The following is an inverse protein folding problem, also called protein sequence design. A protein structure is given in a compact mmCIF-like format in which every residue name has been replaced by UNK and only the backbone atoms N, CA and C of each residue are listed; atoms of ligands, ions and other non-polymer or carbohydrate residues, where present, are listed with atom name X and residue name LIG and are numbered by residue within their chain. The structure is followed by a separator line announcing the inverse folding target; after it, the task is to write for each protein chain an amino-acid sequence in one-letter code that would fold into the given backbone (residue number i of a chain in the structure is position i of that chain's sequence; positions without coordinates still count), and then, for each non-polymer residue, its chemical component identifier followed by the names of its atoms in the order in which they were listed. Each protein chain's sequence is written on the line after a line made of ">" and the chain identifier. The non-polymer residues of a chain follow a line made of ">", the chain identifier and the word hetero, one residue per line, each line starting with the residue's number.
data_IF_645747162467
#
_entry.id   IF_645747162467
#
_cell.length_a   1.000
_cell.length_b   1.000
_cell.length_c   1.000
_cell.angle_alpha   90.00
_cell.angle_beta   90.00
_cell.angle_gamma   90.00
#
_symmetry.space_group_name_H-M   'P 1'
#
loop_
_entity.id
_entity.type
_entity.pdbx_description
1 polymer ?
#
# COMPACT_ATOMS: atom_id res chain seq x y z
N UNK A 1 -20.05 -32.98 24.18
CA UNK A 1 -19.66 -33.72 22.97
C UNK A 1 -19.35 -33.06 22.40
N UNK A 2 -17.39 -33.49 22.44
CA UNK A 2 -16.67 -32.86 21.49
C UNK A 2 -16.70 -33.77 20.40
N UNK A 3 -15.66 -33.68 18.86
CA UNK A 3 -14.84 -34.13 18.02
C UNK A 3 -15.17 -34.73 16.86
N UNK A 4 -16.17 -33.37 16.21
CA UNK A 4 -15.83 -33.45 14.42
C UNK A 4 -13.98 -33.00 14.22
N UNK A 5 -13.63 -34.05 14.34
CA UNK A 5 -11.79 -33.95 14.06
C UNK A 5 -11.71 -34.51 12.17
N UNK A 6 -10.46 -34.08 11.85
CA UNK A 6 -9.94 -34.43 11.13
C UNK A 6 -10.59 -34.90 9.85
N UNK A 7 -10.16 -33.82 8.62
CA UNK A 7 -9.81 -33.93 7.55
C UNK A 7 -9.18 -32.54 6.97
N UNK A 8 -7.78 -32.46 7.16
CA UNK A 8 -7.27 -31.50 6.28
C UNK A 8 -5.65 -32.57 6.73
N UNK A 9 -5.46 -33.52 5.87
CA UNK A 9 -4.50 -34.48 6.13
C UNK A 9 -3.52 -33.89 4.70
N UNK A 10 -2.66 -33.29 5.08
CA UNK A 10 -1.66 -33.15 4.31
C UNK A 10 -1.59 -33.33 2.57
N UNK A 11 -1.58 -31.71 2.36
CA UNK A 11 -0.49 -32.10 0.89
C UNK A 11 0.81 -32.47 1.17
N UNK A 12 1.39 -33.62 1.75
CA UNK A 12 2.77 -34.05 1.19
C UNK A 12 2.88 -34.08 -0.24
N UNK A 13 3.65 -32.55 -1.26
CA UNK A 13 4.50 -32.99 -2.20
C UNK A 13 5.46 -32.97 -2.16
N UNK A 14 5.88 -34.39 -2.46
CA UNK A 14 7.58 -34.22 -2.67
C UNK A 14 8.14 -33.65 -3.58
N UNK A 15 7.86 -31.86 -3.49
CA UNK A 15 8.54 -31.19 -4.51
C UNK A 15 10.15 -31.08 -4.60
N UNK A 16 10.77 -30.77 -6.04
CA UNK A 16 11.81 -30.87 -6.64
C UNK A 16 11.72 -29.48 -6.15
N UNK A 17 13.08 -29.16 -5.62
CA UNK A 17 13.70 -28.28 -4.90
C UNK A 17 14.51 -27.09 -5.85
N UNK A 18 14.03 -26.06 -6.30
CA UNK A 18 14.63 -25.27 -7.16
C UNK A 18 15.35 -24.38 -6.95
N UNK A 19 16.81 -23.63 -7.70
CA UNK A 19 18.01 -22.52 -7.61
C UNK A 19 17.20 -21.51 -8.17
N UNK A 20 17.55 -19.99 -7.79
CA UNK A 20 16.70 -18.94 -7.94
C UNK A 20 17.01 -18.98 -9.66
N UNK A 21 18.30 -19.25 -10.25
CA UNK A 21 18.10 -19.27 -11.70
C UNK A 21 16.66 -20.23 -12.59
N UNK A 22 16.84 -21.52 -11.77
CA UNK A 22 15.84 -22.30 -12.40
C UNK A 22 14.18 -21.68 -12.11
N UNK A 23 14.04 -20.82 -10.86
CA UNK A 23 12.41 -19.98 -10.78
C UNK A 23 12.51 -18.69 -11.80
N UNK A 24 13.57 -18.33 -12.42
CA UNK A 24 13.52 -17.06 -13.14
C UNK A 24 13.31 -17.44 -14.16
N UNK A 25 13.94 -18.63 -14.98
CA UNK A 25 13.67 -19.57 -15.73
C UNK A 25 12.16 -19.49 -16.05
N UNK A 26 11.33 -20.01 -15.54
CA UNK A 26 9.98 -20.91 -15.12
C UNK A 26 9.27 -19.23 -15.25
N UNK A 27 9.43 -18.62 -14.36
CA UNK A 27 8.44 -16.67 -14.39
C UNK A 27 9.18 -16.11 -15.55
N UNK A 28 10.21 -16.13 -15.52
CA UNK A 28 10.18 -15.06 -16.68
C UNK A 28 10.17 -14.80 -18.12
N UNK A 29 9.11 -16.02 -18.15
CA UNK A 29 8.01 -16.07 -19.43
C UNK A 29 6.60 -15.55 -19.31
N UNK A 30 6.57 -15.07 -18.13
CA UNK A 30 5.24 -14.33 -17.93
C UNK A 30 5.34 -12.70 -17.34
N UNK A 31 6.62 -12.60 -16.51
CA UNK A 31 7.50 -11.87 -15.75
C UNK A 31 8.62 -11.06 -16.62
N UNK A 32 8.46 -10.97 -17.62
CA UNK A 32 9.75 -10.71 -18.64
C UNK A 32 11.53 -9.60 -17.46
N UNK A 33 10.45 -8.92 -16.65
CA UNK A 33 10.99 -7.76 -15.61
C UNK A 33 11.64 -8.55 -14.11
N UNK A 34 11.35 -9.87 -13.93
CA UNK A 34 11.78 -10.56 -12.99
C UNK A 34 13.23 -10.77 -12.37
N UNK A 35 14.40 -10.15 -11.95
CA UNK A 35 15.54 -10.06 -11.57
C UNK A 35 16.30 -10.67 -10.46
N UNK A 36 16.82 -11.99 -9.84
CA UNK A 36 17.54 -12.04 -8.60
C UNK A 36 17.15 -10.93 -7.19
N UNK A 37 17.36 -10.22 -7.97
CA UNK A 37 17.30 -9.03 -6.67
C UNK A 37 15.68 -8.98 -5.95
N UNK A 38 15.01 -8.67 -7.13
CA UNK A 38 13.55 -8.64 -6.64
C UNK A 38 13.11 -10.45 -5.97
N UNK A 39 13.66 -11.43 -6.46
CA UNK A 39 13.35 -12.38 -5.70
C UNK A 39 13.78 -12.60 -4.27
N UNK A 40 15.42 -11.92 -3.64
CA UNK A 40 15.78 -11.49 -2.69
C UNK A 40 14.96 -10.62 -1.71
N UNK A 41 14.44 -9.37 -2.39
CA UNK A 41 13.95 -8.69 -1.79
C UNK A 41 12.49 -9.38 -1.39
N UNK A 42 11.55 -10.28 -2.06
CA UNK A 42 10.61 -10.36 -1.85
C UNK A 42 10.84 -11.29 -0.45
N UNK A 43 11.90 -12.11 -0.78
CA UNK A 43 12.16 -12.61 0.46
C UNK A 43 12.60 -12.15 1.75
N UNK A 44 13.40 -10.73 1.73
CA UNK A 44 13.63 -10.30 2.75
C UNK A 44 12.23 -9.54 3.44
N UNK A 45 11.42 -9.29 2.52
CA UNK A 45 10.00 -8.67 2.92
C UNK A 45 9.02 -10.00 3.32
N UNK A 46 9.76 -11.18 3.77
CA UNK A 46 8.83 -12.26 4.38
C UNK A 46 7.71 -12.39 3.68
N UNK A 47 7.50 -12.51 2.03
CA UNK A 47 7.14 -13.01 1.21
C UNK A 47 7.02 -14.37 0.89
N UNK A 48 8.12 -14.73 0.88
CA UNK A 48 8.63 -16.13 0.54
C UNK A 48 9.74 -16.55 1.20
N UNK A 49 9.44 -17.74 1.58
CA UNK A 49 10.49 -18.60 2.50
C UNK A 49 11.19 -19.99 2.21
N UNK A 50 12.09 -19.27 1.41
CA UNK A 50 13.13 -20.72 0.61
C UNK A 50 13.24 -21.47 1.62
N UNK A 51 13.70 -22.38 1.61
CA UNK A 51 14.73 -23.73 2.19
C UNK A 51 16.08 -23.19 2.29
N UNK A 52 16.99 -23.22 3.22
CA UNK A 52 18.40 -23.08 3.04
C UNK A 52 18.61 -24.31 3.09
N UNK A 53 20.03 -25.00 2.44
CA UNK A 53 20.68 -26.11 2.61
C UNK A 53 21.71 -25.85 3.75
N UNK A 54 22.59 -26.63 4.14
CA UNK A 54 23.28 -26.64 5.34
C UNK A 54 24.31 -26.02 4.81
N UNK A 55 24.40 -26.02 3.28
CA UNK A 55 26.28 -24.88 2.54
C UNK A 55 25.15 -23.53 2.38
N UNK A 56 24.15 -23.00 2.90
CA UNK A 56 23.80 -22.25 3.01
C UNK A 56 22.89 -21.38 1.77
N UNK A 57 22.28 -21.95 0.77
CA UNK A 57 22.04 -21.63 -0.39
C UNK A 57 20.26 -22.24 -0.45
N UNK A 58 20.02 -21.03 -1.44
CA UNK A 58 18.23 -20.70 -1.00
C UNK A 58 17.59 -21.90 -2.05
N UNK A 59 16.68 -22.61 -1.57
CA UNK A 59 15.88 -23.64 -2.64
C UNK A 59 14.56 -23.41 -2.27
N UNK A 60 14.20 -22.98 -3.80
CA UNK A 60 12.71 -22.78 -4.02
C UNK A 60 11.81 -23.73 -3.86
N UNK A 61 11.00 -23.75 -3.19
CA UNK A 61 9.96 -25.55 -3.35
C UNK A 61 8.82 -24.97 -4.27
N UNK A 62 8.19 -25.61 -4.96
CA UNK A 62 6.94 -24.92 -5.91
C UNK A 62 5.76 -24.72 -5.45
N UNK A 63 5.68 -24.98 -4.01
CA UNK A 63 4.96 -23.95 -3.61
C UNK A 63 5.33 -22.05 -3.57
N UNK A 64 6.84 -22.37 -3.14
CA UNK A 64 7.23 -20.56 -3.30
C UNK A 64 7.35 -19.82 -4.83
N UNK A 65 7.54 -21.08 -5.74
CA UNK A 65 7.53 -20.41 -7.09
C UNK A 65 5.41 -19.79 -7.37
N UNK A 66 4.94 -20.96 -6.79
CA UNK A 66 3.44 -20.16 -7.09
C UNK A 66 3.03 -19.32 -6.55
N UNK A 67 3.41 -19.21 -4.96
CA UNK A 67 3.48 -17.77 -4.41
C UNK A 67 4.08 -16.51 -5.18
N UNK A 68 5.18 -16.82 -5.41
CA UNK A 68 6.05 -15.44 -5.78
C UNK A 68 5.10 -15.30 -7.68
N UNK A 69 4.33 -16.30 -8.51
CA UNK A 69 3.69 -15.52 -9.32
C UNK A 69 2.65 -14.98 -8.80
N UNK A 70 1.67 -15.53 -7.68
CA UNK A 70 0.75 -14.54 -7.43
C UNK A 70 1.02 -13.35 -6.89
N UNK A 71 2.15 -13.01 -5.96
CA UNK A 71 2.60 -11.68 -5.72
C UNK A 71 2.96 -10.51 -6.99
N UNK A 72 4.02 -11.70 -8.15
CA UNK A 72 3.43 -10.73 -9.22
C UNK A 72 2.90 -10.64 -10.04
N UNK A 73 1.78 -11.00 -10.31
CA UNK A 73 0.41 -11.03 -10.39
C UNK A 73 -0.29 -9.49 -9.91
N UNK A 74 -0.26 -9.82 -8.98
CA UNK A 74 -1.10 -8.87 -8.06
C UNK A 74 -0.31 -7.38 -7.70
N UNK A 75 1.05 -7.25 -8.14
CA UNK A 75 1.84 -6.37 -8.27
C UNK A 75 1.24 -5.45 -10.12
N UNK A 76 1.70 -6.62 -10.87
CA UNK A 76 1.32 -5.96 -12.16
C UNK A 76 0.40 -5.85 -12.89
N UNK A 77 -1.34 -6.44 -12.39
CA UNK A 77 -2.69 -6.33 -12.42
C UNK A 77 -3.36 -5.53 -11.91
N UNK A 78 -3.08 -5.15 -10.42
CA UNK A 78 -3.52 -4.88 -9.70
C UNK A 78 -2.86 -4.02 -8.67
N UNK A 79 -1.25 -3.63 -8.29
CA UNK A 79 -0.76 -2.56 -8.13
C UNK A 79 -0.99 -2.60 -6.61
N UNK A 80 -0.25 -3.90 -5.85
CA UNK A 80 -1.07 -3.95 -4.27
C UNK A 80 0.51 -3.91 -3.63
N UNK A 81 0.42 -3.03 -2.93
CA UNK A 81 1.36 -2.56 -1.90
C UNK A 81 2.01 -4.06 -1.30
N UNK A 82 3.36 -4.56 -0.87
CA UNK A 82 3.76 -5.79 -0.12
C UNK A 82 2.95 -5.87 0.79
N UNK A 83 2.53 -4.86 1.30
CA UNK A 83 2.02 -5.28 3.33
C UNK A 83 0.66 -6.03 2.58
N UNK A 84 0.18 -4.99 2.02
CA UNK A 84 -1.93 -5.90 1.35
C UNK A 84 -1.16 -7.12 0.90
N UNK A 85 -0.23 -7.65 0.14
CA UNK A 85 -0.06 -8.55 -0.56
C UNK A 85 0.22 -9.79 0.21
N UNK A 86 1.34 -9.46 1.09
CA UNK A 86 1.31 -10.54 2.60
C UNK A 86 0.06 -10.99 3.62
N UNK A 87 -1.09 -10.07 3.89
CA UNK A 87 -2.49 -9.82 4.44
C UNK A 87 -3.00 -10.76 3.88
N UNK A 88 -2.95 -10.67 2.17
CA UNK A 88 -3.33 -11.38 1.67
C UNK A 88 -3.09 -13.23 1.18
N UNK A 89 -2.19 -13.20 1.13
CA UNK A 89 -1.06 -14.48 1.38
C UNK A 89 -1.77 -15.15 2.51
N UNK A 90 -1.51 -14.57 3.96
CA UNK A 90 -2.06 -15.38 5.22
C UNK A 90 -3.30 -15.34 5.09
N UNK A 91 -4.49 -14.49 4.25
CA UNK A 91 -5.75 -15.15 4.94
C UNK A 91 -5.99 -16.27 3.56
N UNK A 92 -4.94 -16.57 2.63
CA UNK A 92 -5.12 -17.79 1.60
C UNK A 92 -4.45 -18.72 2.39
N UNK A 93 -3.17 -18.63 2.90
CA UNK A 93 -2.87 -19.93 3.88
C UNK A 93 -3.48 -20.39 4.76
N UNK A 94 -4.34 -19.31 5.69
CA UNK A 94 -5.14 -19.89 6.57
C UNK A 94 -6.91 -20.65 5.93
N UNK A 95 -7.01 -20.90 4.49
CA UNK A 95 -7.98 -21.78 4.53
C UNK A 95 -9.38 -21.28 4.26
N UNK A 96 -8.86 -19.48 4.34
CA UNK A 96 -10.03 -19.02 4.08
C UNK A 96 -10.29 -18.83 2.44
N UNK A 97 -11.22 -18.52 2.20
CA UNK A 97 -11.19 -17.80 0.22
C UNK A 97 -10.98 -16.01 0.74
N UNK A 98 -9.56 -16.29 -0.06
CA UNK A 98 -9.41 -14.87 0.17
C UNK A 98 -10.59 -13.81 -1.03
N UNK A 99 -10.90 -13.01 -0.02
CA UNK A 99 -11.15 -11.80 -0.70
C UNK A 99 -10.32 -11.24 -1.32
N UNK A 100 -9.61 -11.11 -2.57
CA UNK A 100 -8.79 -10.03 -2.83
C UNK A 100 -9.36 -9.11 -2.56
N UNK A 101 -8.40 -8.40 -1.55
CA UNK A 101 -8.78 -6.75 -1.36
C UNK A 101 -8.56 -5.88 -2.63
N UNK A 102 -9.66 -6.00 -2.94
CA UNK A 102 -9.63 -4.93 -4.35
C UNK A 102 -8.60 -3.57 -4.07
N UNK A 103 -7.86 -3.22 -4.62
CA UNK A 103 -6.23 -1.96 -4.15
C UNK A 103 -7.34 -1.54 -3.80
N UNK A 104 -8.72 -1.19 -4.42
CA UNK A 104 -9.92 -0.36 -3.67
C UNK A 104 -10.45 -0.50 -2.47
N UNK A 105 -9.55 -1.27 -1.19
CA UNK A 105 -10.37 -1.40 -0.09
C UNK A 105 -8.82 -0.87 0.96
N UNK A 106 -7.23 -0.89 0.52
CA UNK A 106 -6.74 -0.62 1.99
C UNK A 106 -6.47 1.39 0.96
N UNK A 107 -6.43 1.59 -0.18
CA UNK A 107 -6.60 3.15 -0.51
C UNK A 107 -7.76 2.86 -0.54
N UNK A 108 -8.60 2.44 -1.03
CA UNK A 108 -10.20 2.90 -1.33
C UNK A 108 -11.16 2.53 -0.35
N UNK A 109 -10.92 2.13 0.88
CA UNK A 109 -11.84 2.12 1.97
C UNK A 109 -12.06 3.71 2.49
N UNK A 110 -11.12 4.64 1.59
CA UNK A 110 -11.13 6.10 1.51
C UNK A 110 -12.13 6.24 0.41
N UNK A 111 -12.54 5.61 -0.63
CA UNK A 111 -13.41 6.38 -0.92
C UNK A 111 -14.81 5.34 -1.15
N UNK A 112 -15.55 6.06 -0.49
CA UNK A 112 -17.40 5.22 -0.64
C UNK A 112 -17.49 5.94 -1.99
N UNK A 113 -18.05 4.87 -2.29
CA UNK A 113 -18.68 4.72 -3.75
C UNK A 113 -19.91 5.60 -4.01
N UNK A 114 -20.53 6.07 -3.39
CA UNK A 114 -21.02 7.72 -3.50
C UNK A 114 -20.15 9.02 -2.64
N UNK A 115 -19.39 9.59 -3.27
CA UNK A 115 -18.80 10.74 -2.80
C UNK A 115 -19.71 10.97 -1.59
N UNK A 116 -19.16 10.99 -0.31
CA UNK A 116 -20.56 11.19 0.91
C UNK A 116 -20.07 12.81 0.85
N UNK A 117 -20.76 13.55 0.52
CA UNK A 117 -20.84 15.03 0.77
C UNK A 117 -21.10 14.70 1.93
N UNK A 118 -19.98 15.60 3.21
CA UNK A 118 -20.35 15.26 4.89
C UNK A 118 -20.56 17.09 4.38
N UNK A 119 -21.41 17.39 5.52
CA UNK A 119 -21.91 18.76 5.88
C UNK A 119 -20.69 18.87 7.37
N UNK A 120 -20.62 19.94 7.64
CA UNK A 120 -19.71 20.23 8.67
C UNK A 120 -20.17 19.40 9.78
N UNK A 121 -21.65 19.75 10.13
CA UNK A 121 -22.30 18.77 11.15
C UNK A 121 -21.71 17.02 11.46
N UNK A 122 -22.26 16.70 9.94
CA UNK A 122 -21.50 15.35 10.03
C UNK A 122 -20.27 15.05 10.43
N UNK A 123 -19.38 15.61 9.48
CA UNK A 123 -17.76 15.77 10.09
C UNK A 123 -17.29 15.65 11.31
N UNK A 124 -17.99 16.99 12.20
CA UNK A 124 -17.20 17.10 13.53
C UNK A 124 -18.46 15.98 14.28
N UNK A 125 -19.22 15.37 13.99
CA UNK A 125 -19.88 14.43 14.48
C UNK A 125 -19.02 12.59 14.39
N UNK A 126 -18.71 12.77 13.38
CA UNK A 126 -17.68 11.53 12.96
C UNK A 126 -16.55 11.65 13.36
N UNK A 127 -15.89 12.42 13.71
CA UNK A 127 -14.28 12.68 14.08
C UNK A 127 -13.82 13.61 15.20
N UNK A 128 -14.95 14.14 15.67
CA UNK A 128 -14.61 14.73 17.30
C UNK A 128 -13.99 16.01 16.89
N UNK A 129 -13.57 16.19 15.66
CA UNK A 129 -12.86 18.15 15.91
C UNK A 129 -13.72 18.95 16.13
N UNK A 130 -13.33 19.81 16.60
CA UNK A 130 -13.58 21.03 17.12
C UNK A 130 -13.81 21.72 16.33
N UNK A 131 -14.99 22.95 16.09
CA UNK A 131 -15.12 24.37 15.24
C UNK A 131 -13.97 25.09 15.08
N UNK A 132 -13.47 24.98 16.52
CA UNK A 132 -12.05 25.90 15.95
C UNK A 132 -10.57 25.15 15.42
N UNK A 133 -10.39 23.97 15.59
CA UNK A 133 -9.66 22.96 14.89
C UNK A 133 -10.37 23.15 13.46
N UNK A 134 -11.20 22.80 13.16
CA UNK A 134 -11.81 22.79 11.94
C UNK A 134 -11.19 24.19 11.06
N UNK A 135 -11.64 25.17 11.71
CA UNK A 135 -11.42 26.40 11.07
C UNK A 135 -9.78 26.74 11.26
N UNK A 136 -9.01 26.69 11.51
CA UNK A 136 -7.72 26.21 11.69
C UNK A 136 -7.14 25.44 10.79
N UNK A 137 -7.17 24.35 10.44
CA UNK A 137 -7.01 23.52 9.48
C UNK A 137 -7.62 24.06 7.84
N UNK A 138 -8.73 24.61 7.87
CA UNK A 138 -8.80 25.68 6.27
C UNK A 138 -8.32 26.54 6.22
N UNK A 139 -8.15 27.67 7.49
CA UNK A 139 -6.94 28.21 7.51
C UNK A 139 -5.57 27.92 6.51
N UNK A 140 -5.22 26.83 6.85
CA UNK A 140 -4.10 26.11 6.59
C UNK A 140 -4.12 25.39 5.30
N UNK A 141 -5.02 25.87 4.48
CA UNK A 141 -5.61 24.62 3.46
C UNK A 141 -5.23 23.45 3.51
N UNK A 142 -5.35 22.55 4.58
CA UNK A 142 -5.65 21.20 5.08
C UNK A 142 -6.76 20.67 4.95
N UNK A 143 -8.08 21.26 5.07
CA UNK A 143 -9.15 20.61 4.68
C UNK A 143 -9.97 21.68 3.73
N UNK A 144 -10.92 20.85 3.12
CA UNK A 144 -11.71 21.57 2.51
C UNK A 144 -12.80 22.71 3.09
N UNK A 145 -13.42 23.29 2.31
CA UNK A 145 -14.55 23.83 2.37
C UNK A 145 -15.78 22.78 2.23
N UNK A 146 -16.91 22.95 2.85
CA UNK A 146 -17.99 22.12 2.70
C UNK A 146 -18.41 22.20 1.03
N UNK A 147 -18.95 20.68 0.20
CA UNK A 147 -18.94 19.80 1.04
C UNK A 147 -17.99 18.94 1.24
N UNK A 148 -17.59 18.29 2.34
CA UNK A 148 -16.26 17.41 2.92
C UNK A 148 -16.32 16.25 2.56
N UNK A 149 -14.96 15.46 1.53
CA UNK A 149 -15.29 14.56 0.87
C UNK A 149 -14.59 13.77 2.16
N UNK A 150 -13.98 12.12 1.62
CA UNK A 150 -13.46 11.42 2.77
C UNK A 150 -11.87 11.43 2.46
N UNK A 151 -11.17 12.23 1.98
CA UNK A 151 -10.19 12.61 1.99
C UNK A 151 -10.41 13.98 3.38
N UNK A 152 -11.36 14.64 3.34
CA UNK A 152 -11.27 15.39 4.59
C UNK A 152 -11.21 14.89 5.89
N UNK A 153 -12.27 13.85 6.09
CA UNK A 153 -12.44 13.29 6.99
C UNK A 153 -11.23 12.46 7.47
N UNK A 154 -10.67 11.79 6.87
CA UNK A 154 -9.57 11.15 7.07
C UNK A 154 -8.40 12.19 7.60
N UNK A 155 -8.13 13.27 7.26
CA UNK A 155 -7.25 14.76 7.67
C UNK A 155 -8.18 15.19 8.78
N UNK A 156 -9.34 15.26 9.07
CA UNK A 156 -9.85 15.66 10.48
C UNK A 156 -9.37 14.56 11.35
N UNK A 157 -9.65 13.21 11.01
CA UNK A 157 -9.60 12.33 12.43
C UNK A 157 -7.82 12.53 12.63
N UNK A 158 -6.86 12.53 11.98
CA UNK A 158 -5.52 12.60 11.81
C UNK A 158 -5.27 13.58 12.94
N UNK A 159 -5.77 14.97 12.63
CA UNK A 159 -5.71 16.16 13.33
C UNK A 159 -6.17 15.69 14.49
N UNK A 160 -7.25 15.21 15.13
CA UNK A 160 -8.01 14.93 16.66
C UNK A 160 -6.92 13.99 17.18
N UNK A 161 -6.67 13.04 16.64
CA UNK A 161 -5.51 12.16 16.96
C UNK A 161 -4.19 12.60 17.54
N UNK A 162 -3.64 13.59 16.38
CA UNK A 162 -2.54 13.99 16.94
C UNK A 162 -2.40 15.00 18.24
N UNK A 163 -3.87 16.00 18.21
CA UNK A 163 -3.63 16.73 19.61
C UNK A 163 -3.41 16.32 20.80
N UNK A 164 -3.60 14.89 20.80
CA UNK A 164 -3.22 14.01 22.10
C UNK A 164 -1.57 14.39 21.99
N UNK A 165 -1.01 14.77 21.65
CA UNK A 165 0.64 14.84 21.75
C UNK A 165 0.64 16.36 21.73
N UNK A 166 -0.13 17.48 21.64
CA UNK A 166 0.27 18.45 22.10
C UNK A 166 0.20 19.05 20.44
N UNK A 167 0.04 18.52 19.21
CA UNK A 167 0.11 19.06 17.85
C UNK A 167 -1.21 19.24 16.98
N UNK A 168 -0.99 20.79 17.33
CA UNK A 168 -2.42 21.62 16.35
C UNK A 168 -2.25 22.03 14.97
N UNK A 169 -3.24 22.17 13.86
CA UNK A 169 -2.84 22.00 12.79
C UNK A 169 -1.87 23.56 11.88
N UNK A 170 -1.32 23.91 12.77
CA UNK A 170 -0.03 25.15 12.79
C UNK A 170 1.14 24.72 12.42
N UNK A 171 1.66 23.50 13.34
CA UNK A 171 2.48 22.87 13.21
C UNK A 171 2.53 22.03 11.61
N UNK A 172 1.78 21.61 11.00
CA UNK A 172 1.56 20.92 10.21
C UNK A 172 1.65 21.83 8.85
N UNK A 173 2.34 23.28 8.79
CA UNK A 173 2.31 23.82 8.01
C UNK A 173 3.62 23.30 6.90
N UNK A 174 4.77 22.81 7.16
CA UNK A 174 5.46 22.45 6.99
C UNK A 174 5.59 21.26 5.67
N UNK A 175 4.94 20.23 6.55
CA UNK A 175 3.94 19.27 5.50
C UNK A 175 2.75 19.75 4.72
N UNK A 176 2.27 20.85 4.56
CA UNK A 176 1.27 21.32 3.75
C UNK A 176 2.00 21.70 2.55
N UNK A 177 3.19 22.47 3.23
CA UNK A 177 4.33 23.34 1.91
C UNK A 177 5.04 22.09 1.14
N UNK A 178 5.30 20.84 1.75
CA UNK A 178 5.72 19.76 1.25
C UNK A 178 5.09 18.72 -0.06
N UNK A 179 3.65 18.80 0.42
CA UNK A 179 3.01 18.24 -0.48
C UNK A 179 2.52 19.21 -1.44
N UNK A 180 2.08 20.44 -1.75
CA UNK A 180 1.92 21.45 -2.48
C UNK A 180 3.37 21.42 -3.59
N UNK A 181 4.31 20.79 -3.00
CA UNK A 181 5.87 21.06 -3.76
C UNK A 181 5.38 19.82 -4.57
N UNK A 182 5.13 18.64 -4.07
CA UNK A 182 5.02 17.24 -4.45
C UNK A 182 4.32 17.45 -5.68
N UNK A 183 2.91 17.72 -5.69
CA UNK A 183 1.94 17.99 -6.20
C UNK A 183 2.04 18.81 -7.50
N UNK A 184 2.84 19.85 -7.48
CA UNK A 184 3.60 20.63 -8.42
C UNK A 184 4.85 20.12 -9.47
N UNK A 185 5.53 18.76 -8.77
CA UNK A 185 6.12 17.90 -9.67
C UNK A 185 5.71 16.96 -10.51
N UNK A 186 4.17 16.50 -9.58
CA UNK A 186 3.72 15.50 -10.16
C UNK A 186 3.32 16.01 -11.66
N UNK A 187 2.41 17.02 -11.16
CA UNK A 187 1.81 18.07 -12.34
C UNK A 187 2.46 18.33 -13.53
N UNK A 188 3.89 18.90 -13.31
CA UNK A 188 4.81 18.90 -14.76
C UNK A 188 5.47 17.73 -15.47
N UNK A 189 5.26 16.46 -14.80
CA UNK A 189 5.63 15.01 -14.93
C UNK A 189 4.40 14.60 -15.94
N UNK A 190 2.96 15.02 -15.78
CA UNK A 190 1.75 14.31 -16.05
C UNK A 190 1.43 15.42 -17.41
N UNK A 191 1.52 16.45 -17.05
CA UNK A 191 1.12 17.25 -18.01
C UNK A 191 1.53 17.34 -19.75
N UNK A 192 2.59 16.20 -20.23
CA UNK A 192 3.16 16.49 -21.18
C UNK A 192 2.54 15.19 -21.84
N UNK A 193 2.42 14.23 -21.21
CA UNK A 193 1.23 12.64 -21.47
C UNK A 193 -0.60 13.23 -21.43
N UNK A 194 -0.91 14.33 -20.57
CA UNK A 194 -1.92 14.82 -20.55
C UNK A 194 -2.70 15.29 -22.07
N UNK A 195 -1.79 16.50 -22.76
CA UNK A 195 -1.81 16.73 -23.86
C UNK A 195 -1.73 16.20 -25.40
N UNK A 196 -1.74 14.92 -25.29
CA UNK A 196 -1.69 14.30 -26.61
C UNK A 196 -3.52 13.73 -26.40
N UNK A 197 -3.83 14.10 -25.40
CA UNK A 197 -5.96 14.13 -25.86
C UNK A 197 -6.75 12.75 -26.07
N UNK A 198 -5.60 11.52 -25.88
CA UNK A 198 -6.71 10.17 -26.13
C UNK A 198 -7.25 9.72 -24.79
N UNK A 199 -8.02 8.82 -24.52
CA UNK A 199 -8.75 8.55 -23.15
C UNK A 199 -8.13 7.99 -22.99
N UNK A 200 -6.78 6.97 -23.10
CA UNK A 200 -5.89 6.26 -22.68
C UNK A 200 -4.48 7.05 -22.20
N UNK A 201 -4.41 8.40 -22.43
CA UNK A 201 -3.97 9.42 -21.97
C UNK A 201 -3.91 9.69 -20.68
N UNK A 202 -5.39 9.82 -20.36
CA UNK A 202 -5.88 10.02 -18.94
C UNK A 202 -5.32 9.00 -18.15
N UNK A 203 -5.87 8.00 -18.26
CA UNK A 203 -5.57 6.67 -17.75
C UNK A 203 -4.16 6.27 -16.67
N UNK A 204 -2.92 6.31 -18.50
CA UNK A 204 -1.71 6.70 -17.87
C UNK A 204 -1.13 8.09 -16.99
N UNK A 205 -2.04 9.12 -17.25
CA UNK A 205 -0.95 10.07 -16.16
C UNK A 205 -1.61 10.04 -14.97
N UNK A 206 -3.48 9.51 -14.76
CA UNK A 206 -3.12 9.21 -13.34
C UNK A 206 -2.90 8.04 -13.03
N UNK A 207 -1.78 6.93 -13.39
CA UNK A 207 -1.21 5.77 -13.52
C UNK A 207 0.45 6.13 -12.60
N UNK A 208 0.53 7.32 -13.54
CA UNK A 208 2.33 7.89 -13.31
C UNK A 208 1.70 8.73 -12.32
N UNK A 209 1.31 9.79 -11.90
CA UNK A 209 0.64 10.41 -10.89
C UNK A 209 0.82 9.56 -9.63
N UNK A 210 0.45 8.68 -9.67
CA UNK A 210 0.16 7.47 -8.48
C UNK A 210 1.39 6.52 -7.98
N UNK A 211 2.59 6.54 -8.82
CA UNK A 211 3.43 5.91 -8.94
C UNK A 211 5.03 6.76 -8.39
N UNK A 212 4.56 7.90 -9.14
CA UNK A 212 5.21 8.87 -8.15
C UNK A 212 5.13 9.35 -6.67
N UNK A 213 3.65 9.65 -6.31
CA UNK A 213 3.34 9.85 -4.91
C UNK A 213 3.89 8.39 -4.32
N UNK A 214 3.51 6.97 -4.58
CA UNK A 214 3.76 6.64 -3.88
C UNK A 214 5.39 5.95 -3.23
N UNK A 215 6.54 6.56 -4.53
CA UNK A 215 7.56 6.84 -4.18
C UNK A 215 7.78 8.09 -3.30
N UNK A 216 6.80 8.92 -3.78
CA UNK A 216 7.49 10.43 -2.24
C UNK A 216 6.96 9.56 -1.11
N UNK A 217 5.68 8.91 -0.86
CA UNK A 217 5.58 8.21 0.61
C UNK A 217 6.52 7.22 1.43
N UNK A 218 6.91 6.69 0.22
CA UNK A 218 7.97 5.86 0.68
C UNK A 218 9.39 6.33 1.18
N UNK A 219 9.84 7.83 0.55
CA UNK A 219 10.86 8.35 1.24
C UNK A 219 10.87 8.99 2.28
N UNK A 220 9.26 9.60 2.45
CA UNK A 220 8.88 9.93 3.71
C UNK A 220 8.90 9.47 4.58
N UNK A 221 8.47 8.52 4.77
CA UNK A 221 8.09 6.90 5.66
C UNK A 221 9.60 6.44 5.96
N UNK A 222 10.79 6.34 5.06
CA UNK A 222 11.88 5.94 5.43
C UNK A 222 12.76 6.80 6.42
N UNK A 223 12.83 8.25 5.99
CA UNK A 223 13.33 9.57 6.73
C UNK A 223 13.29 9.61 8.08
N UNK A 224 11.96 9.80 7.92
CA UNK A 224 11.21 9.78 9.43
C UNK A 224 11.65 8.07 10.50
N UNK A 225 11.40 6.94 10.01
CA UNK A 225 11.70 5.80 10.74
C UNK A 225 13.57 5.63 10.88
N UNK A 226 14.14 6.26 10.05
CA UNK A 226 15.56 6.27 10.37
C UNK A 226 15.93 7.42 11.62
N UNK A 227 15.35 8.42 12.02
CA UNK A 227 15.02 9.11 13.03
C UNK A 227 14.44 8.60 14.38
N UNK A 228 13.34 7.62 14.25
CA UNK A 228 12.73 6.88 14.82
C UNK A 228 13.69 5.80 15.66
N UNK A 229 14.50 4.90 14.64
CA UNK A 229 15.11 3.96 15.08
C UNK A 229 16.58 4.51 15.99
N UNK A 230 16.80 5.93 15.80
CA UNK A 230 17.76 6.44 17.28
C UNK A 230 17.62 6.37 18.25
N UNK A 231 16.09 6.68 18.83
CA UNK A 231 15.35 6.67 19.70
C UNK A 231 15.40 5.59 20.66
N UNK A 232 15.59 4.03 20.07
CA UNK A 232 15.36 3.42 20.74
C UNK A 232 16.73 2.38 20.55
N UNK A 233 17.78 3.62 20.66
CA UNK A 233 19.00 3.02 20.69
C UNK A 233 19.63 4.06 22.08
#
# INVERSE_FOLDING_TARGET
>A
MAQAQSNVRAISSSGRLLTIGQVLTILNREFPDLSPSKLRFLEEQGLIEPQRTPAGYRKFSEQDVQRTRVILELQRDQYLPLRVIRDYLEQLDSGKTPNLPQVQASVAKLQPKNPIKLTKVALMSETGISAGLLQEAQTLMLINKEPFESADLEIARAIVHLQRFGISPRHLRGLKASADREIGIIEGVVAPVLSKNEAASKSRATHYAQEIENQFATIRSELIKSVISKIDK
#
